data_IF_603706371199
#
_entry.id   IF_603706371199
#
_cell.length_a   1.000
_cell.length_b   1.000
_cell.length_c   1.000
_cell.angle_alpha   90.00
_cell.angle_beta   90.00
_cell.angle_gamma   90.00
#
_symmetry.space_group_name_H-M   'P 1'
#
loop_
_entity.id
_entity.type
_entity.pdbx_description
1 polymer ?
#
# COMPACT_ATOMS: atom_id res chain seq x y z
N UNK A 1 21.00 -17.40 39.56
CA UNK A 1 19.78 -15.77 39.43
C UNK A 1 18.38 -16.27 39.83
N UNK A 2 18.57 -15.93 41.09
CA UNK A 2 17.42 -16.14 41.98
C UNK A 2 15.71 -16.00 41.06
N UNK A 3 14.79 -16.64 40.65
CA UNK A 3 13.57 -16.23 39.94
C UNK A 3 12.95 -15.14 40.85
N UNK A 4 12.17 -14.19 40.31
CA UNK A 4 11.56 -13.35 40.99
C UNK A 4 10.22 -13.93 41.35
N UNK A 5 9.89 -15.00 40.36
CA UNK A 5 8.34 -15.52 40.62
C UNK A 5 8.46 -16.34 41.97
N UNK A 6 10.01 -17.70 42.16
CA UNK A 6 10.25 -17.91 43.30
C UNK A 6 10.65 -16.95 44.64
N UNK A 7 10.90 -16.10 44.59
CA UNK A 7 11.19 -15.30 45.79
C UNK A 7 9.95 -14.49 46.02
N UNK A 8 8.89 -13.80 45.32
CA UNK A 8 7.56 -13.55 45.87
C UNK A 8 6.68 -15.15 45.72
N UNK A 9 6.80 -16.06 45.50
CA UNK A 9 6.27 -16.97 46.11
C UNK A 9 6.66 -17.16 47.39
N UNK A 10 7.71 -17.58 47.90
CA UNK A 10 7.94 -17.31 49.04
C UNK A 10 7.45 -16.52 50.23
N UNK A 11 7.66 -15.25 49.97
CA UNK A 11 7.41 -13.65 50.33
C UNK A 11 6.01 -14.19 50.59
N UNK A 12 4.82 -14.74 50.16
CA UNK A 12 3.78 -14.47 50.35
C UNK A 12 3.51 -15.83 50.63
N UNK A 13 3.90 -17.64 50.95
CA UNK A 13 4.25 -18.42 51.90
C UNK A 13 4.27 -18.14 53.39
N UNK A 14 5.62 -17.44 53.39
CA UNK A 14 5.91 -17.07 54.82
C UNK A 14 4.96 -16.11 55.19
N UNK A 15 4.17 -15.19 54.52
CA UNK A 15 3.44 -13.75 55.02
C UNK A 15 2.16 -14.53 55.62
N UNK A 16 1.69 -15.91 54.49
CA UNK A 16 0.54 -16.49 55.22
C UNK A 16 0.74 -17.33 56.63
N UNK A 17 1.80 -18.04 56.60
CA UNK A 17 2.61 -18.19 57.56
C UNK A 17 2.41 -17.61 59.53
N UNK A 18 2.23 -16.10 59.14
CA UNK A 18 2.95 -15.01 60.20
C UNK A 18 4.35 -14.90 60.00
N UNK A 19 5.03 -15.55 59.15
CA UNK A 19 6.63 -15.29 58.82
C UNK A 19 6.94 -14.41 58.25
N UNK A 20 7.69 -13.81 58.56
CA UNK A 20 8.85 -12.85 57.15
C UNK A 20 10.11 -13.36 56.52
N UNK A 21 9.71 -13.06 55.50
CA UNK A 21 11.55 -12.74 54.70
C UNK A 21 12.68 -11.99 55.98
N UNK A 22 13.88 -12.92 55.61
CA UNK A 22 14.79 -12.98 56.19
C UNK A 22 15.48 -11.06 55.57
N UNK A 23 16.03 -10.38 56.17
CA UNK A 23 16.40 -9.27 55.32
C UNK A 23 17.45 -8.99 54.32
N UNK A 24 18.18 -10.29 54.23
CA UNK A 24 18.86 -11.13 52.55
C UNK A 24 17.83 -10.77 51.64
N UNK A 25 16.62 -12.13 51.92
CA UNK A 25 16.28 -12.22 50.69
C UNK A 25 15.14 -10.63 50.79
N UNK A 26 15.04 -10.06 51.32
CA UNK A 26 13.64 -8.52 51.43
C UNK A 26 14.71 -8.18 50.37
N UNK A 27 16.12 -7.66 50.53
CA UNK A 27 16.93 -6.76 49.98
C UNK A 27 16.95 -7.69 48.42
N UNK A 28 17.26 -9.40 48.27
CA UNK A 28 17.24 -9.18 47.01
C UNK A 28 15.86 -9.62 46.11
N UNK A 29 14.81 -9.49 46.97
CA UNK A 29 13.47 -8.88 46.39
C UNK A 29 13.61 -7.90 45.52
N UNK A 30 13.78 -6.11 46.58
CA UNK A 30 14.14 -5.17 45.99
C UNK A 30 14.62 -4.97 44.71
N UNK A 31 16.13 -5.72 44.60
CA UNK A 31 16.54 -5.13 43.87
C UNK A 31 16.58 -5.74 42.37
N UNK A 32 15.54 -7.43 42.64
CA UNK A 32 15.02 -7.73 41.40
C UNK A 32 13.72 -6.70 41.10
N UNK A 33 13.07 -6.38 41.96
CA UNK A 33 11.90 -5.59 41.73
C UNK A 33 12.54 -4.29 40.54
N UNK A 34 13.27 -4.08 41.23
CA UNK A 34 14.20 -2.11 40.60
C UNK A 34 14.68 -2.71 39.26
N UNK A 35 15.72 -3.92 38.91
CA UNK A 35 15.77 -4.36 37.48
C UNK A 35 14.55 -4.61 36.95
N UNK A 36 13.60 -5.44 37.64
CA UNK A 36 11.97 -5.57 36.46
C UNK A 36 11.95 -4.20 36.20
N UNK A 37 11.70 -2.99 37.13
CA UNK A 37 10.98 -1.67 36.60
C UNK A 37 11.76 -1.37 35.86
N UNK A 38 13.34 -1.15 35.97
CA UNK A 38 14.47 -0.71 34.68
C UNK A 38 14.28 -1.03 33.51
N UNK A 39 13.95 -2.74 33.32
CA UNK A 39 13.71 -2.97 32.06
C UNK A 39 12.15 -3.16 31.25
N UNK A 40 11.25 -2.86 32.13
CA UNK A 40 9.91 -1.98 32.10
C UNK A 40 10.13 -0.94 31.34
N UNK A 41 10.28 -0.02 32.04
CA UNK A 41 10.85 1.52 31.33
C UNK A 41 11.87 1.49 30.28
N UNK A 42 12.68 0.49 29.88
CA UNK A 42 13.07 0.31 28.51
C UNK A 42 12.59 -0.28 27.61
N UNK A 43 11.95 -1.21 28.13
CA UNK A 43 11.17 -2.04 26.64
C UNK A 43 10.12 -0.63 26.30
N UNK A 44 9.08 -0.38 27.42
CA UNK A 44 8.37 1.10 27.06
C UNK A 44 8.97 2.22 26.51
N UNK A 45 10.25 2.13 26.43
CA UNK A 45 10.56 3.46 26.21
C UNK A 45 11.21 3.12 24.51
N UNK A 46 11.48 1.86 24.07
CA UNK A 46 11.18 1.07 22.62
C UNK A 46 10.36 0.82 22.27
N UNK A 47 8.96 0.20 22.64
CA UNK A 47 7.89 -0.05 21.73
C UNK A 47 7.51 1.68 21.28
N UNK A 48 6.94 0.98 19.80
CA UNK A 48 6.54 2.03 19.10
C UNK A 48 4.74 1.89 18.57
N UNK A 49 4.57 3.17 19.68
CA UNK A 49 2.87 3.03 19.16
C UNK A 49 2.20 3.11 18.38
N UNK A 50 1.65 2.23 17.36
CA UNK A 50 0.82 1.90 16.28
C UNK A 50 -0.30 3.00 16.13
N UNK A 51 -0.14 3.79 14.49
CA UNK A 51 -0.97 4.82 14.97
C UNK A 51 -2.71 3.94 14.50
N UNK A 52 -3.31 4.23 14.74
CA UNK A 52 -5.25 3.55 14.91
C UNK A 52 -5.45 3.77 13.16
N UNK A 53 -4.85 3.97 12.29
CA UNK A 53 -4.99 3.88 11.20
C UNK A 53 -4.54 2.44 10.60
N UNK A 54 -3.60 2.11 10.92
CA UNK A 54 -2.51 1.27 10.67
C UNK A 54 -3.52 -0.17 10.80
N UNK A 55 -4.18 -0.31 11.91
CA UNK A 55 -5.16 -1.37 12.05
C UNK A 55 -6.64 -1.59 11.56
N UNK A 56 -6.96 -0.13 11.12
CA UNK A 56 -7.93 0.11 9.70
C UNK A 56 -7.40 -0.39 8.34
N UNK A 57 -5.92 -0.37 8.06
CA UNK A 57 -5.61 -0.81 7.04
C UNK A 57 -5.03 -1.89 7.17
N UNK A 58 -4.79 -2.69 8.09
CA UNK A 58 -4.92 -4.37 8.72
C UNK A 58 -6.38 -4.95 8.20
N UNK A 59 -7.17 -4.49 8.99
CA UNK A 59 -9.24 -4.78 8.88
C UNK A 59 -9.70 -4.75 7.26
N UNK A 60 -8.76 -3.58 6.40
CA UNK A 60 -9.46 -3.42 5.22
C UNK A 60 -8.70 -4.80 4.07
N UNK A 61 -7.23 -5.05 4.46
CA UNK A 61 -6.57 -6.06 3.33
C UNK A 61 -7.07 -7.39 3.66
N UNK A 62 -7.54 -7.61 4.89
CA UNK A 62 -8.55 -9.08 5.23
C UNK A 62 -9.70 -9.00 4.67
N UNK A 63 -10.35 -7.74 4.33
CA UNK A 63 -11.97 -7.87 4.19
C UNK A 63 -12.42 -7.73 2.95
N UNK A 64 -11.49 -6.70 2.36
CA UNK A 64 -11.69 -6.40 0.68
C UNK A 64 -11.66 -7.17 -0.28
N UNK A 65 -12.59 -7.25 -1.22
CA UNK A 65 -12.44 -8.11 -2.17
C UNK A 65 -10.81 -7.77 -2.91
N UNK A 66 -10.32 -8.98 -3.28
CA UNK A 66 -9.17 -9.11 -3.72
C UNK A 66 -9.14 -9.21 -5.39
N UNK A 67 -10.15 -9.52 -5.61
CA UNK A 67 -10.48 -10.04 -7.38
C UNK A 67 -9.53 -10.87 -8.24
N UNK A 68 -9.76 -12.00 -7.04
CA UNK A 68 -9.71 -13.50 -7.85
C UNK A 68 -7.76 -12.98 -7.54
N UNK A 69 -7.51 -12.19 -6.79
CA UNK A 69 -5.63 -12.13 -6.51
C UNK A 69 -5.57 -12.62 -5.20
N UNK A 70 -4.71 -13.74 -4.75
CA UNK A 70 -4.36 -13.75 -3.14
C UNK A 70 -3.72 -12.90 -2.66
N UNK A 71 -2.71 -12.24 -3.26
CA UNK A 71 -1.99 -10.89 -2.74
C UNK A 71 -2.04 -10.18 -3.74
N UNK A 72 -3.21 -9.14 -3.79
CA UNK A 72 -3.15 -8.17 -4.65
C UNK A 72 -2.70 -6.73 -3.94
N UNK A 73 -2.09 -5.98 -5.42
CA UNK A 73 -0.71 -5.02 -5.04
C UNK A 73 -2.83 -3.77 -5.86
N UNK A 74 -3.19 -3.21 -4.68
CA UNK A 74 -3.86 -2.08 -5.67
C UNK A 74 -3.22 -0.85 -6.41
N UNK A 75 -3.27 -0.88 -8.04
CA UNK A 75 -2.62 0.36 -8.63
C UNK A 75 -4.18 1.14 -9.49
N UNK A 76 -3.43 2.24 -8.95
CA UNK A 76 -4.17 3.22 -9.61
C UNK A 76 -3.51 3.87 -11.07
N UNK A 77 -4.32 3.21 -12.31
CA UNK A 77 -3.85 3.28 -13.71
C UNK A 77 -4.34 4.78 -14.18
N UNK A 78 -3.88 5.88 -15.24
CA UNK A 78 -4.69 6.72 -15.95
C UNK A 78 -4.30 6.03 -17.71
N UNK A 79 -5.34 7.11 -18.30
CA UNK A 79 -4.99 6.30 -19.93
C UNK A 79 -4.55 7.44 -20.12
N UNK A 80 -2.70 7.31 -20.83
CA UNK A 80 -2.17 8.27 -21.44
C UNK A 80 -2.28 7.71 -23.40
N UNK A 81 -2.25 8.70 -24.39
CA UNK A 81 -1.98 8.39 -25.29
C UNK A 81 -0.67 8.78 -25.60
N UNK A 82 0.37 7.48 -26.18
CA UNK A 82 1.50 7.80 -27.05
C UNK A 82 1.54 7.76 -28.44
N UNK A 83 2.66 8.13 -29.34
CA UNK A 83 2.79 7.48 -30.54
C UNK A 83 3.28 6.32 -30.70
N UNK A 84 2.00 5.25 -31.44
CA UNK A 84 2.98 4.37 -31.78
C UNK A 84 3.39 3.96 -32.77
N UNK A 85 3.25 2.62 -33.63
CA UNK A 85 3.76 1.77 -35.07
C UNK A 85 2.30 1.87 -35.75
N UNK A 86 1.93 2.49 -36.87
CA UNK A 86 0.77 2.25 -37.52
C UNK A 86 0.45 0.56 -38.09
N UNK A 87 1.85 -0.09 -37.86
CA UNK A 87 1.31 -1.66 -38.53
C UNK A 87 0.79 -2.12 -37.22
N UNK A 88 1.11 -2.06 -35.50
CA UNK A 88 0.48 -2.45 -34.61
C UNK A 88 -1.10 -2.24 -34.13
N UNK A 89 -1.83 -2.15 -35.48
CA UNK A 89 -3.06 -1.96 -34.92
C UNK A 89 -3.53 -0.62 -33.76
N UNK A 90 -3.01 0.49 -34.26
CA UNK A 90 -3.58 1.76 -33.43
C UNK A 90 -4.53 1.86 -32.92
N UNK A 91 -4.64 2.79 -31.40
CA UNK A 91 -6.51 2.61 -30.87
C UNK A 91 -6.60 3.64 -31.42
N UNK A 92 -6.01 4.98 -32.76
CA UNK A 92 -6.78 5.76 -32.94
C UNK A 92 -5.73 6.31 -34.31
N UNK A 93 -5.98 7.51 -34.83
CA UNK A 93 -5.00 8.60 -35.64
C UNK A 93 -5.51 9.61 -35.67
N UNK A 94 -4.16 10.18 -35.10
CA UNK A 94 -4.46 11.87 -35.32
C UNK A 94 -3.81 12.59 -36.59
N UNK A 95 -4.39 13.16 -36.90
CA UNK A 95 -4.26 14.27 -37.61
C UNK A 95 -3.64 15.33 -37.41
N UNK A 96 -2.20 15.81 -37.65
CA UNK A 96 -1.94 17.25 -36.86
C UNK A 96 -1.43 18.23 -38.55
N UNK A 97 -1.90 19.52 -37.73
CA UNK A 97 -1.36 20.39 -38.36
C UNK A 97 -0.67 21.76 -37.75
N UNK A 98 0.40 21.97 -38.36
CA UNK A 98 1.37 23.29 -37.32
C UNK A 98 0.57 23.09 -35.82
N UNK A 99 1.20 21.39 -35.57
CA UNK A 99 1.53 21.54 -33.79
C UNK A 99 -0.23 21.11 -33.41
N UNK A 100 -1.13 21.23 -34.00
CA UNK A 100 -2.19 21.31 -33.60
C UNK A 100 -3.14 19.77 -34.03
N UNK A 101 -3.96 19.27 -33.28
CA UNK A 101 -4.70 17.92 -33.73
C UNK A 101 -6.16 19.12 -34.54
N UNK A 102 -6.23 18.46 -35.79
CA UNK A 102 -7.50 18.75 -36.60
C UNK A 102 -8.88 18.55 -36.35
N UNK A 103 -9.67 18.77 -36.33
CA UNK A 103 -11.12 18.26 -36.19
C UNK A 103 -11.41 17.44 -36.86
N UNK A 104 -12.61 16.47 -36.08
CA UNK A 104 -12.49 14.96 -36.43
C UNK A 104 -13.05 14.78 -38.12
N UNK A 105 -13.77 15.68 -38.19
CA UNK A 105 -14.40 16.14 -39.81
C UNK A 105 -13.36 16.10 -40.95
N UNK A 106 -12.33 16.57 -40.80
CA UNK A 106 -11.06 17.03 -41.54
C UNK A 106 -10.14 15.91 -40.99
N UNK A 107 -10.12 15.15 -40.48
CA UNK A 107 -9.03 13.69 -39.73
C UNK A 107 -9.83 12.67 -40.54
N UNK A 108 -11.34 12.61 -40.76
CA UNK A 108 -11.72 11.79 -41.43
C UNK A 108 -11.22 11.74 -43.00
N UNK A 109 -11.22 13.30 -43.45
CA UNK A 109 -11.15 13.35 -44.34
C UNK A 109 -9.50 13.15 -45.19
N UNK A 110 -9.13 13.63 -44.33
CA UNK A 110 -7.47 13.28 -44.52
C UNK A 110 -7.24 11.73 -44.45
N UNK A 111 -7.69 10.61 -43.83
CA UNK A 111 -7.56 9.54 -43.93
C UNK A 111 -8.09 8.60 -44.95
N UNK A 112 -9.28 9.14 -45.45
CA UNK A 112 -10.15 8.69 -46.83
C UNK A 112 -8.69 8.90 -47.93
N UNK A 113 -8.18 10.10 -48.27
CA UNK A 113 -7.39 10.54 -48.81
C UNK A 113 -5.78 9.81 -48.82
N UNK A 114 -5.50 9.38 -47.43
CA UNK A 114 -4.59 8.99 -47.58
C UNK A 114 -4.43 7.16 -47.60
N UNK A 115 -5.47 6.69 -47.56
CA UNK A 115 -5.88 5.40 -47.72
C UNK A 115 -5.97 5.27 -49.50
N UNK A 116 -6.71 5.95 -50.09
CA UNK A 116 -6.71 6.39 -51.37
C UNK A 116 -5.21 6.79 -52.17
N UNK A 117 -4.23 6.76 -51.34
CA UNK A 117 -3.38 7.01 -51.71
C UNK A 117 -2.43 8.69 -52.37
N UNK A 118 -3.40 8.95 -52.26
CA UNK A 118 -3.42 10.66 -52.34
C UNK A 118 -2.80 11.44 -51.43
N UNK A 119 -2.50 12.56 -52.16
CA UNK A 119 -1.51 13.64 -51.21
C UNK A 119 -2.32 14.39 -49.94
N UNK A 120 -1.68 14.19 -48.97
CA UNK A 120 -2.26 14.95 -47.49
C UNK A 120 -1.99 16.05 -47.47
N UNK A 121 -1.20 17.36 -48.33
CA UNK A 121 -0.81 18.19 -48.33
C UNK A 121 0.46 18.97 -47.69
N UNK A 122 1.16 17.98 -46.74
CA UNK A 122 1.78 18.46 -45.47
C UNK A 122 1.68 18.36 -44.36
N UNK A 123 0.26 17.48 -44.08
CA UNK A 123 -0.25 17.56 -42.55
C UNK A 123 0.67 15.95 -42.23
N UNK A 124 0.41 15.90 -40.54
CA UNK A 124 1.48 14.66 -39.87
C UNK A 124 0.32 13.78 -39.53
N UNK A 125 0.71 12.41 -40.00
CA UNK A 125 -0.55 11.64 -39.57
C UNK A 125 0.22 10.55 -38.31
N UNK A 126 0.05 10.69 -37.25
CA UNK A 126 0.72 9.88 -36.38
C UNK A 126 -0.77 8.75 -35.82
N UNK A 127 0.07 7.64 -35.68
CA UNK A 127 -0.72 6.15 -35.41
C UNK A 127 -0.83 6.32 -33.69
N UNK A 128 -2.07 6.79 -32.63
CA UNK A 128 -1.84 6.79 -31.69
C UNK A 128 -2.13 5.56 -31.08
N UNK A 129 -1.54 5.28 -29.64
CA UNK A 129 -1.59 3.96 -28.95
C UNK A 129 -2.26 5.15 -27.33
N UNK A 130 -3.56 4.15 -27.11
CA UNK A 130 -3.64 4.22 -25.20
C UNK A 130 -2.98 3.22 -24.84
N UNK A 131 -2.22 3.70 -24.03
CA UNK A 131 -1.70 2.82 -23.27
C UNK A 131 -2.08 3.16 -21.46
N UNK A 132 -1.87 2.41 -20.21
CA UNK A 132 -1.91 2.45 -19.03
C UNK A 132 -0.90 3.00 -18.67
N UNK A 133 -0.78 4.10 -18.18
CA UNK A 133 -0.15 4.69 -17.22
C UNK A 133 0.15 4.70 -15.53
N UNK A 134 1.42 3.92 -15.04
CA UNK A 134 1.09 3.68 -13.84
C UNK A 134 1.02 5.02 -13.08
N UNK A 135 0.17 5.73 -12.33
CA UNK A 135 0.30 6.48 -11.21
C UNK A 135 0.60 5.98 -9.69
N UNK A 136 -0.37 5.42 -8.79
CA UNK A 136 0.29 4.91 -7.51
C UNK A 136 -0.20 3.57 -7.63
N UNK A 137 0.21 3.34 -6.28
CA UNK A 137 0.13 1.39 -5.57
C UNK A 137 -0.03 1.71 -3.87
N UNK A 138 -1.37 0.87 -3.65
CA UNK A 138 -1.91 0.89 -2.37
C UNK A 138 -1.87 0.01 -1.77
N UNK A 139 -2.24 -0.61 -1.04
CA UNK A 139 -2.19 -2.22 -0.04
C UNK A 139 -3.43 -2.49 0.03
N UNK A 140 -4.53 -1.61 -0.21
CA UNK A 140 -5.89 -1.37 -0.19
C UNK A 140 -6.73 -1.07 -1.22
N UNK A 141 -7.68 -1.39 -1.64
CA UNK A 141 -8.74 -0.70 -2.59
C UNK A 141 -8.88 0.79 -2.63
N UNK A 142 -9.25 0.87 -0.79
CA UNK A 142 -10.22 1.84 0.09
C UNK A 142 -9.29 2.78 -0.51
N UNK A 143 -7.93 2.52 -0.19
CA UNK A 143 -6.31 3.96 -0.85
C UNK A 143 -6.66 4.64 -1.93
N UNK A 144 -6.59 3.48 -3.13
CA UNK A 144 -6.76 3.81 -4.30
C UNK A 144 -7.88 4.58 -4.10
N UNK A 145 -8.87 4.46 -3.81
CA UNK A 145 -10.35 5.34 -3.94
C UNK A 145 -10.60 6.63 -3.01
N UNK A 146 -9.61 6.62 -2.36
CA UNK A 146 -8.82 8.01 -1.01
C UNK A 146 -8.23 8.94 -2.08
N UNK A 147 -7.16 7.86 -2.56
CA UNK A 147 -6.35 8.92 -4.00
C UNK A 147 -7.07 9.49 -4.53
N UNK A 148 -7.95 8.83 -5.37
CA UNK A 148 -9.12 9.46 -6.38
C UNK A 148 -9.75 10.42 -6.21
N UNK A 149 -10.16 10.38 -4.73
CA UNK A 149 -11.08 11.48 -4.59
C UNK A 149 -10.26 12.49 -3.80
N UNK A 150 -8.75 12.60 -3.68
CA UNK A 150 -8.16 13.82 -3.64
C UNK A 150 -7.51 14.47 -4.80
N UNK A 151 -6.99 13.61 -5.74
CA UNK A 151 -6.23 13.70 -6.93
C UNK A 151 -7.00 13.63 -8.47
N UNK A 152 -7.86 12.74 -8.49
CA UNK A 152 -8.82 12.21 -9.37
C UNK A 152 -8.88 13.77 -10.69
N UNK A 153 -8.89 14.58 -10.17
CA UNK A 153 -9.12 15.21 -11.00
C UNK A 153 -8.13 15.69 -11.93
N UNK A 154 -6.69 15.57 -11.36
CA UNK A 154 -5.10 15.71 -12.37
C UNK A 154 -5.20 14.81 -13.13
N UNK A 155 -5.55 13.29 -13.20
CA UNK A 155 -5.69 12.17 -13.92
C UNK A 155 -6.70 12.18 -15.59
N UNK A 156 -6.18 11.55 -15.86
CA UNK A 156 -6.95 10.87 -17.38
C UNK A 156 -7.58 9.86 -17.21
N UNK A 157 -8.47 9.73 -17.43
CA UNK A 157 -9.58 8.70 -17.02
C UNK A 157 -8.91 7.56 -16.51
N UNK A 158 -8.58 7.85 -14.90
CA UNK A 158 -8.24 7.33 -14.30
C UNK A 158 -8.83 5.90 -13.65
N UNK A 159 -8.20 4.31 -13.40
CA UNK A 159 -8.96 3.34 -12.79
C UNK A 159 -8.25 2.75 -11.93
N UNK A 160 -9.28 2.03 -11.33
CA UNK A 160 -8.40 1.13 -10.56
C UNK A 160 -8.09 -0.46 -10.63
N UNK A 161 -6.80 -1.24 -10.54
CA UNK A 161 -6.29 -2.51 -11.09
C UNK A 161 -6.08 -3.48 -10.02
N UNK A 162 -6.27 -4.33 -9.69
CA UNK A 162 -5.36 -5.40 -8.86
C UNK A 162 -4.31 -5.70 -9.57
N UNK A 163 -2.62 -5.50 -9.23
CA UNK A 163 -1.94 -6.22 -10.10
C UNK A 163 -1.84 -7.40 -8.77
N UNK A 164 -1.45 -8.62 -9.14
CA UNK A 164 -0.83 -9.63 -8.37
C UNK A 164 0.92 -8.82 -7.77
N UNK A 165 1.10 -9.51 -7.06
CA UNK A 165 1.96 -9.35 -6.14
C UNK A 165 3.49 -10.30 -6.06
N UNK A 166 3.02 -11.06 -7.29
CA UNK A 166 4.02 -12.01 -7.85
C UNK A 166 5.81 -11.75 -7.60
N UNK A 167 6.32 -12.60 -6.94
CA UNK A 167 7.71 -12.40 -6.64
C UNK A 167 8.15 -11.32 -5.99
N UNK A 168 7.13 -10.21 -5.72
CA UNK A 168 7.63 -9.22 -4.90
C UNK A 168 7.44 -9.21 -3.26
N UNK A 169 8.57 -10.32 -2.78
CA UNK A 169 8.11 -11.02 -1.11
C UNK A 169 8.26 -9.51 -0.52
N UNK A 170 8.94 -8.35 -0.63
CA UNK A 170 8.90 -7.47 0.45
C UNK A 170 8.07 -6.93 0.47
N UNK A 171 7.11 -6.46 -0.56
CA UNK A 171 5.53 -6.10 -0.46
C UNK A 171 4.60 -7.01 0.15
N UNK A 172 5.13 -8.64 -0.39
CA UNK A 172 3.95 -9.81 0.68
C UNK A 172 4.00 -9.86 1.82
N UNK A 173 5.97 -9.41 2.64
CA UNK A 173 6.16 -9.15 3.71
C UNK A 173 5.12 -8.08 4.55
N UNK A 174 5.45 -6.71 4.37
CA UNK A 174 4.82 -5.68 4.87
C UNK A 174 3.26 -5.78 4.97
N UNK A 175 2.61 -6.17 3.45
CA UNK A 175 0.84 -6.31 3.46
C UNK A 175 0.57 -7.48 4.49
N UNK A 176 1.32 -8.55 4.45
CA UNK A 176 0.71 -9.73 5.88
C UNK A 176 1.20 -9.31 7.07
N UNK A 177 2.55 -8.52 7.20
CA UNK A 177 1.99 -7.38 8.72
C UNK A 177 1.50 -7.26 9.02
N UNK A 178 0.88 -5.83 8.21
CA UNK A 178 -0.46 -4.95 8.13
C UNK A 178 -1.83 -5.86 8.73
N UNK A 179 -1.84 -6.89 7.72
CA UNK A 179 -2.80 -7.63 7.67
C UNK A 179 -3.15 -9.06 9.09
N UNK A 180 -1.70 -9.10 10.01
CA UNK A 180 -1.69 -9.60 11.04
C UNK A 180 -1.74 -8.30 12.26
N UNK A 181 -1.72 -7.38 12.24
CA UNK A 181 -1.68 -6.54 13.52
C UNK A 181 -3.07 -6.99 13.83
N UNK A 182 -3.82 -6.84 15.14
CA UNK A 182 -4.31 -6.96 16.00
C UNK A 182 -4.88 -6.00 16.74
N UNK A 183 -6.03 -5.46 16.78
CA UNK A 183 -6.27 -4.22 18.12
C UNK A 183 -6.59 -5.43 19.43
N UNK A 184 -5.83 -4.91 19.99
CA UNK A 184 -5.94 -5.73 21.46
C UNK A 184 -7.38 -5.02 22.07
N UNK A 185 -8.10 -5.78 22.29
CA UNK A 185 -9.36 -5.00 23.02
C UNK A 185 -9.15 -4.50 24.28
N UNK A 186 -9.39 -3.35 24.17
CA UNK A 186 -9.12 -2.76 25.69
C UNK A 186 -10.14 -3.39 26.86
#
# INVERSE_FOLDING_TARGET
MTDITELAQRARINAECGEYLSPAETMELVEALEKAQQRITQLESRTVKLSPELYTIGELIRTQDNRITDQPMFVVFQKREIIGSDEHSPSRICWVWDGEEVSELRAKRLEALYQDGRDTRGYDRYAMQEVDEFVTACFTEHGCKDYLRQNGHNLRLPYIYACGSFRNNEYQLVRNWLAGIKVEAD
#
